data_IF_231077975558
#
_entry.id   IF_231077975558
#
_cell.length_a   1.000
_cell.length_b   1.000
_cell.length_c   1.000
_cell.angle_alpha   90.00
_cell.angle_beta   90.00
_cell.angle_gamma   90.00
#
_symmetry.space_group_name_H-M   'P 1'
#
loop_
_entity.id
_entity.type
_entity.pdbx_description
1 polymer ?
#
# COMPACT_ATOMS: atom_id res chain seq x y z
N UNK A 1 -10.64 -3.24 11.39
CA UNK A 1 -9.58 -1.93 11.44
C UNK A 1 -8.84 -1.69 10.75
N UNK A 2 -8.95 -1.87 9.18
CA UNK A 2 -7.75 -1.80 8.68
C UNK A 2 -7.14 -0.16 8.60
N UNK A 3 -5.68 -0.04 9.05
CA UNK A 3 -4.84 1.05 9.17
C UNK A 3 -3.89 1.01 7.88
N UNK A 4 -4.64 1.24 7.13
CA UNK A 4 -3.32 1.35 5.63
C UNK A 4 -2.56 2.69 5.47
N UNK A 5 -1.28 2.47 5.20
CA UNK A 5 -0.12 3.97 5.32
C UNK A 5 0.55 3.17 3.60
N UNK A 6 0.23 4.40 2.70
CA UNK A 6 1.10 3.82 1.43
C UNK A 6 2.47 4.99 1.25
N UNK A 7 3.53 4.57 1.39
CA UNK A 7 4.76 5.23 1.18
C UNK A 7 5.03 5.67 -0.40
N UNK A 8 5.26 6.92 -0.93
CA UNK A 8 5.50 6.85 -2.51
C UNK A 8 6.80 7.51 -2.56
N UNK A 9 7.34 7.86 -3.66
CA UNK A 9 8.29 8.23 -3.87
C UNK A 9 8.03 9.98 -4.23
N UNK A 10 8.80 10.59 -4.22
CA UNK A 10 7.78 12.20 -4.52
C UNK A 10 7.79 12.54 -6.03
N UNK A 11 8.57 11.64 -7.11
CA UNK A 11 9.07 11.54 -8.17
C UNK A 11 7.34 11.06 -8.82
N UNK A 12 7.07 10.53 -8.25
CA UNK A 12 5.41 10.41 -8.55
C UNK A 12 4.56 10.75 -8.32
N UNK A 13 4.62 11.90 -7.79
CA UNK A 13 3.88 13.04 -7.57
C UNK A 13 2.39 13.39 -8.70
N UNK A 14 2.75 13.29 -9.95
CA UNK A 14 1.86 13.77 -10.89
C UNK A 14 1.35 12.18 -11.88
N UNK A 15 2.13 11.55 -11.25
CA UNK A 15 1.97 9.91 -12.02
C UNK A 15 1.14 8.57 -11.11
N UNK A 16 0.57 9.30 -10.29
CA UNK A 16 0.32 8.30 -9.01
C UNK A 16 -0.90 8.86 -9.07
N UNK A 17 -1.96 8.32 -9.14
CA UNK A 17 -3.79 8.78 -9.31
C UNK A 17 -3.67 8.22 -7.00
N UNK A 18 -3.30 8.75 -6.49
CA UNK A 18 -3.35 8.01 -4.91
C UNK A 18 -4.67 7.88 -4.51
N UNK A 19 -5.62 8.93 -4.60
CA UNK A 19 -7.28 8.77 -4.30
C UNK A 19 -7.71 7.47 -5.23
N UNK A 20 -7.36 7.85 -6.50
CA UNK A 20 -8.02 6.38 -7.04
C UNK A 20 -7.32 5.26 -6.84
N UNK A 21 -6.20 5.61 -6.39
CA UNK A 21 -5.61 3.95 -5.62
C UNK A 21 -6.15 3.30 -4.14
N UNK A 22 -6.38 4.42 -3.05
CA UNK A 22 -6.96 4.26 -1.89
C UNK A 22 -8.42 3.45 -2.40
N UNK A 23 -9.62 4.28 -2.70
CA UNK A 23 -10.90 3.65 -3.37
C UNK A 23 -10.94 2.79 -4.09
N UNK A 24 -10.10 2.51 -5.11
CA UNK A 24 -10.02 0.36 -5.52
C UNK A 24 -9.47 -0.44 -4.03
N UNK A 25 -8.53 -0.02 -3.46
CA UNK A 25 -7.68 -0.97 -2.49
C UNK A 25 -9.09 -1.01 -1.11
N UNK A 26 -9.55 -0.44 -0.74
CA UNK A 26 -11.02 -0.71 0.37
C UNK A 26 -11.79 -2.06 0.18
N UNK A 27 -12.13 -2.13 -1.32
CA UNK A 27 -13.15 -3.48 -1.68
C UNK A 27 -12.25 -4.63 -1.73
N UNK A 28 -10.62 -4.44 -2.25
CA UNK A 28 -9.66 -5.38 -2.26
C UNK A 28 -9.68 -5.99 -0.83
N UNK A 29 -9.42 -5.11 0.26
CA UNK A 29 -9.47 -5.93 1.86
C UNK A 29 -10.16 -6.20 2.13
N UNK A 30 -11.44 -5.51 1.45
CA UNK A 30 -12.53 -6.10 2.33
C UNK A 30 -12.74 -7.67 1.77
N UNK A 31 -13.09 -7.32 0.73
CA UNK A 31 -12.94 -9.28 -0.33
C UNK A 31 -11.94 -10.19 0.08
N UNK A 32 -10.60 -9.72 0.57
CA UNK A 32 -9.20 -10.35 1.30
C UNK A 32 -9.24 -11.19 2.69
N UNK A 33 -9.62 -10.10 3.13
CA UNK A 33 -9.52 -10.34 4.58
C UNK A 33 -10.70 -9.90 5.57
N UNK A 34 -11.99 -10.30 4.73
CA UNK A 34 -13.07 -10.03 5.52
C UNK A 34 -12.99 -8.82 6.38
N UNK A 35 -12.89 -7.65 5.99
CA UNK A 35 -12.91 -5.89 6.38
C UNK A 35 -14.40 -5.52 6.07
N UNK A 36 -14.82 -4.24 6.95
CA UNK A 36 -15.86 -3.55 6.78
C UNK A 36 -15.43 -2.13 5.41
N UNK A 37 -16.35 -2.30 5.06
CA UNK A 37 -15.71 -0.64 4.06
C UNK A 37 -15.58 0.39 4.91
N UNK A 38 -16.27 0.62 5.73
CA UNK A 38 -16.58 1.74 6.78
C UNK A 38 -15.40 1.94 7.39
N UNK A 39 -14.66 0.67 7.48
CA UNK A 39 -13.82 0.62 8.53
C UNK A 39 -12.34 1.09 8.03
N UNK A 40 -12.07 0.95 6.32
CA UNK A 40 -11.12 0.90 5.69
C UNK A 40 -10.71 2.64 6.18
N UNK A 41 -9.04 2.87 6.13
CA UNK A 41 -8.77 3.75 6.35
C UNK A 41 -7.23 3.98 5.71
N UNK A 42 -7.01 5.07 4.77
CA UNK A 42 -5.80 4.63 4.17
C UNK A 42 -5.53 6.31 4.32
N UNK A 43 -3.94 6.91 4.27
CA UNK A 43 -3.17 7.97 3.99
C UNK A 43 -2.33 7.60 3.35
N UNK A 44 -1.75 8.20 2.46
CA UNK A 44 -0.69 8.18 1.75
C UNK A 44 0.45 9.35 2.28
N UNK A 45 1.58 8.79 2.22
CA UNK A 45 2.74 9.18 2.49
C UNK A 45 3.89 9.68 1.33
N UNK A 46 4.02 11.00 1.31
CA UNK A 46 5.30 11.02 -0.05
C UNK A 46 6.74 11.66 0.91
N UNK A 47 7.17 10.38 0.27
CA UNK A 47 8.67 10.50 0.46
C UNK A 47 9.63 11.30 0.03
N UNK A 48 9.91 12.29 0.35
CA UNK A 48 10.41 13.75 -0.61
C UNK A 48 12.03 12.95 -0.93
N UNK A 49 12.61 12.24 -0.33
CA UNK A 49 14.11 11.59 -0.40
C UNK A 49 13.44 10.05 -0.52
N UNK A 50 14.39 9.47 -1.34
CA UNK A 50 13.90 7.85 -1.93
C UNK A 50 15.50 7.81 -1.88
N UNK A 51 16.17 6.75 -1.57
CA UNK A 51 17.40 5.98 -2.29
C UNK A 51 17.59 4.47 -2.19
N UNK A 52 17.97 4.22 -3.44
CA UNK A 52 17.23 2.57 -3.84
C UNK A 52 18.85 2.14 -3.70
N UNK A 53 19.86 1.38 -3.27
CA UNK A 53 20.70 1.04 -3.47
C UNK A 53 21.91 1.77 -3.29
N UNK A 54 22.06 1.99 -4.67
CA UNK A 54 23.46 2.79 -4.25
C UNK A 54 22.94 3.77 -5.07
N UNK A 55 21.84 4.35 -5.78
CA UNK A 55 21.20 5.05 -6.26
C UNK A 55 21.73 5.45 -7.48
N UNK A 56 22.45 4.21 -8.14
CA UNK A 56 22.65 4.42 -9.20
C UNK A 56 21.72 4.41 -10.84
N UNK A 57 20.80 4.15 -10.85
CA UNK A 57 19.38 4.54 -11.33
C UNK A 57 18.38 5.40 -10.34
N UNK A 58 17.69 6.18 -11.46
CA UNK A 58 16.60 6.93 -10.88
C UNK A 58 15.36 6.04 -10.95
N UNK A 59 14.94 5.15 -9.68
CA UNK A 59 14.07 4.54 -10.11
C UNK A 59 13.13 5.51 -8.80
N UNK A 60 11.89 4.69 -8.80
CA UNK A 60 11.12 4.74 -7.79
C UNK A 60 10.42 4.07 -6.75
N UNK A 61 9.51 4.29 -5.86
CA UNK A 61 9.30 3.08 -4.85
C UNK A 61 7.80 3.59 -4.65
N UNK A 62 6.87 2.51 -4.15
CA UNK A 62 5.73 2.43 -3.89
C UNK A 62 5.51 1.75 -2.73
N UNK A 63 5.41 1.50 -1.59
CA UNK A 63 5.08 1.02 -0.18
C UNK A 63 3.95 0.29 0.63
N UNK A 64 2.92 -0.01 0.39
CA UNK A 64 1.71 -0.54 1.44
C UNK A 64 2.23 -0.87 2.42
N UNK A 65 1.71 -0.81 3.32
CA UNK A 65 1.55 -1.03 4.92
C UNK A 65 -0.13 -1.10 5.12
N UNK A 66 -0.16 -2.49 5.55
CA UNK A 66 -1.80 -2.90 6.16
C UNK A 66 -1.46 -3.48 7.33
N UNK A 67 -2.28 -2.98 8.52
CA UNK A 67 -2.04 -3.02 10.06
C UNK A 67 -3.97 -3.42 10.37
N UNK A 68 -3.86 -4.51 10.89
CA UNK A 68 -5.45 -5.53 11.00
C UNK A 68 -5.33 -5.68 12.12
N UNK A 69 -6.54 -5.59 13.32
CA UNK A 69 -6.91 -6.99 13.95
C UNK A 69 -6.52 -7.92 13.74
N UNK A 70 -6.25 -8.69 15.04
CA UNK A 70 -5.65 -10.13 15.05
C UNK A 70 -6.75 -11.08 14.21
N UNK A 71 -6.06 -12.22 14.02
CA UNK A 71 -7.15 -12.86 13.73
C UNK A 71 -7.00 -13.63 12.38
N UNK A 72 -6.64 -13.30 11.70
CA UNK A 72 -6.29 -13.32 10.04
C UNK A 72 -5.04 -14.35 10.01
N UNK A 73 -5.23 -15.67 9.06
CA UNK A 73 -4.09 -16.70 8.72
C UNK A 73 -2.93 -15.79 7.97
N UNK A 74 -1.80 -16.67 7.53
CA UNK A 74 -1.29 -15.90 6.66
C UNK A 74 -0.97 -16.21 5.61
N UNK A 75 -2.34 -17.06 5.17
CA UNK A 75 -2.61 -17.21 3.79
C UNK A 75 -3.66 -16.26 3.08
N UNK A 76 -4.34 -15.76 4.12
CA UNK A 76 -5.16 -14.38 3.49
C UNK A 76 -4.33 -13.59 3.30
N UNK A 77 -3.13 -13.41 4.73
CA UNK A 77 -2.24 -11.82 4.51
C UNK A 77 -1.68 -11.84 3.31
N UNK A 78 -1.10 -13.22 2.67
CA UNK A 78 -0.44 -13.34 1.34
C UNK A 78 -1.15 -13.09 0.22
N UNK A 79 -2.35 -13.70 0.32
CA UNK A 79 -3.18 -13.19 -0.94
C UNK A 79 -3.68 -11.78 -0.92
N UNK A 80 -3.47 -11.30 0.50
CA UNK A 80 -3.91 -9.84 0.07
C UNK A 80 -2.72 -8.78 -0.17
N UNK A 81 -1.15 -9.38 0.25
CA UNK A 81 -0.09 -8.71 -0.56
C UNK A 81 0.12 -8.91 -1.88
N UNK A 82 -0.21 -10.15 -2.55
CA UNK A 82 -0.50 -10.02 -3.58
C UNK A 82 -1.09 -9.43 -4.80
N UNK A 83 -2.42 -9.48 -3.99
CA UNK A 83 -3.37 -8.65 -4.88
C UNK A 83 -3.16 -6.80 -4.57
N UNK A 84 -2.29 -6.94 -3.92
CA UNK A 84 -1.64 -5.14 -3.38
C UNK A 84 -0.41 -4.82 -4.35
N UNK A 85 -0.03 -4.89 -4.54
CA UNK A 85 1.21 -5.16 -5.52
C UNK A 85 0.77 -5.62 -7.23
N UNK A 86 -0.32 -6.15 -7.11
CA UNK A 86 -1.28 -5.81 -8.40
C UNK A 86 -1.70 -4.93 -8.62
N UNK A 87 -2.16 -4.41 -7.93
CA UNK A 87 -2.95 -3.55 -8.00
C UNK A 87 -2.83 -1.83 -8.43
N UNK A 88 -1.20 -1.81 -7.78
CA UNK A 88 -0.55 -0.73 -7.95
C UNK A 88 -0.37 -0.39 -9.14
N UNK A 89 -0.08 -1.01 -10.83
CA UNK A 89 0.49 -0.11 -11.07
C UNK A 89 -0.54 0.06 -12.47
N UNK A 90 -2.02 -0.15 -12.00
CA UNK A 90 -2.97 0.16 -12.65
C UNK A 90 -3.38 1.78 -12.20
N UNK A 91 -2.61 2.35 -10.98
CA UNK A 91 -2.82 3.73 -10.37
C UNK A 91 -1.36 4.53 -10.68
N UNK A 92 -0.85 3.83 -11.33
CA UNK A 92 1.01 4.73 -10.98
C UNK A 92 1.46 4.18 -12.52
N UNK A 93 2.12 5.07 -13.21
CA UNK A 93 2.73 5.05 -14.62
C UNK A 93 3.74 6.03 -14.19
N UNK A 94 5.01 5.40 -13.75
CA UNK A 94 6.43 5.67 -13.66
C UNK A 94 6.85 6.28 -15.09
N UNK A 95 7.77 7.56 -14.88
CA UNK A 95 8.29 7.62 -16.58
C UNK A 95 8.95 6.75 -17.00
N UNK A 96 9.04 6.68 -18.09
CA UNK A 96 9.67 6.25 -19.12
C UNK A 96 11.17 5.79 -19.23
N UNK A 97 11.44 4.10 -18.91
CA UNK A 97 12.98 3.84 -18.52
C UNK A 97 13.32 3.46 -17.03
N UNK A 98 12.04 4.25 -16.19
CA UNK A 98 12.22 3.82 -14.68
C UNK A 98 11.80 2.85 -14.12
N UNK A 99 12.36 2.08 -13.36
CA UNK A 99 12.04 1.13 -12.13
C UNK A 99 10.85 1.59 -11.29
N UNK A 100 9.76 0.74 -11.22
CA UNK A 100 8.27 1.02 -10.25
C UNK A 100 9.05 -0.11 -9.20
N UNK A 101 9.46 0.16 -8.01
CA UNK A 101 9.46 -0.76 -7.15
C UNK A 101 8.15 -0.81 -6.34
N UNK A 102 7.50 -2.16 -6.31
CA UNK A 102 6.13 -2.08 -5.43
C UNK A 102 6.21 -3.29 -4.00
N UNK A 103 6.05 -2.90 -3.36
CA UNK A 103 6.30 -3.67 -1.78
C UNK A 103 5.06 -3.63 -1.23
N UNK A 104 4.47 -4.94 -0.86
CA UNK A 104 3.55 -4.52 0.33
C UNK A 104 3.24 -5.52 1.70
N UNK A 105 3.11 -5.48 2.81
CA UNK A 105 3.16 -5.91 4.06
C UNK A 105 2.44 -6.03 4.82
N UNK A 106 1.79 -7.22 5.55
CA UNK A 106 0.64 -6.80 6.51
C UNK A 106 0.96 -7.30 7.82
N UNK A 107 0.46 -6.92 8.84
CA UNK A 107 0.81 -6.93 10.09
C UNK A 107 -0.68 -6.55 10.99
N UNK A 108 -0.15 -7.43 12.39
CA UNK A 108 -1.62 -7.42 13.14
C UNK A 108 -1.19 -6.12 14.08
N UNK A 109 -2.21 -5.47 14.22
CA UNK A 109 -2.42 -4.41 14.74
C UNK A 109 -1.78 -4.36 16.25
N UNK A 110 -1.16 -4.18 16.98
CA UNK A 110 -0.85 -3.93 18.81
C UNK A 110 -2.28 -4.75 19.81
N UNK A 111 -2.16 -5.60 20.26
CA UNK A 111 -3.71 -5.51 21.14
C UNK A 111 -3.84 -4.02 22.17
N UNK A 112 -3.13 -3.19 21.92
CA UNK A 112 -3.38 -2.05 22.76
C UNK A 112 -4.10 -0.97 22.00
N UNK A 113 -4.53 -1.09 20.44
CA UNK A 113 -5.06 -0.31 19.36
C UNK A 113 -6.68 -0.05 20.23
N UNK A 114 -6.64 1.06 19.81
CA UNK A 114 -8.44 1.51 20.29
C UNK A 114 -8.89 2.48 18.92
N UNK A 115 -10.09 2.23 18.87
CA UNK A 115 -10.35 3.15 17.80
C UNK A 115 -11.80 4.14 18.60
N UNK A 116 -12.00 5.17 18.51
CA UNK A 116 -12.54 5.42 19.38
C UNK A 116 -14.16 6.79 17.95
#
# INVERSE_FOLDING_TARGET
MPQITVDYSASLDEDFDRRGFALALHPLVVETVDARLAACKTRTRRAEETVIGDDAADDALVHVGIHLLTGRGDEAKARLTEAVIALVPEYVKPAEGRVLHVSAEVHDLDPSYRLR
#
